data_IF_999967556524
#
_entry.id   IF_999967556524
#
_cell.length_a   1.000
_cell.length_b   1.000
_cell.length_c   1.000
_cell.angle_alpha   90.00
_cell.angle_beta   90.00
_cell.angle_gamma   90.00
#
_symmetry.space_group_name_H-M   'P 1'
#
loop_
_entity.id
_entity.type
_entity.pdbx_description
1 polymer ?
#
# COMPACT_ATOMS: atom_id res chain seq x y z
N UNK A 1 -4.12 -7.46 16.01
CA UNK A 1 -3.66 -8.20 15.15
C UNK A 1 -2.44 -7.23 14.10
N UNK A 2 -1.48 -7.51 13.96
CA UNK A 2 -0.49 -6.79 13.18
C UNK A 2 -0.78 -7.86 12.05
N UNK A 3 -0.82 -6.88 11.10
CA UNK A 3 -0.17 -7.18 9.57
C UNK A 3 1.13 -7.18 9.47
N UNK A 4 1.41 -8.22 8.64
CA UNK A 4 3.45 -8.41 8.79
C UNK A 4 3.26 -8.72 7.66
N UNK A 5 4.67 -8.28 7.07
CA UNK A 5 4.87 -8.43 5.48
C UNK A 5 5.58 -9.79 5.58
N UNK A 6 5.55 -11.28 4.83
CA UNK A 6 5.76 -12.13 5.03
C UNK A 6 7.05 -12.77 3.83
N UNK A 7 8.06 -13.36 3.65
CA UNK A 7 8.61 -13.98 2.35
C UNK A 7 7.89 -14.54 1.43
N UNK A 8 6.54 -15.06 1.80
CA UNK A 8 5.67 -15.30 0.81
C UNK A 8 4.58 -14.11 -0.16
N UNK A 9 5.06 -12.80 0.43
CA UNK A 9 4.80 -11.69 -0.51
C UNK A 9 6.14 -10.92 -1.11
N UNK A 10 7.44 -12.09 -1.00
CA UNK A 10 8.81 -11.48 -1.85
C UNK A 10 8.37 -11.35 -3.08
N UNK A 11 8.53 -10.70 -4.25
CA UNK A 11 8.56 -10.14 -5.67
C UNK A 11 9.97 -10.88 -6.05
N UNK A 12 10.83 -10.72 -5.17
CA UNK A 12 12.32 -11.01 -5.74
C UNK A 12 12.91 -9.71 -6.13
N UNK A 13 12.32 -8.65 -6.21
CA UNK A 13 12.94 -7.34 -6.18
C UNK A 13 13.26 -6.36 -5.28
N UNK A 14 14.48 -6.44 -4.91
CA UNK A 14 15.11 -6.13 -3.22
C UNK A 14 14.45 -5.03 -2.54
N UNK A 15 14.42 -3.67 -3.96
CA UNK A 15 14.00 -2.05 -3.86
C UNK A 15 12.81 -2.48 -3.69
N UNK A 16 11.53 -2.87 -4.83
CA UNK A 16 10.19 -3.08 -3.86
C UNK A 16 9.77 -4.04 -2.71
N UNK A 17 10.21 -4.97 -2.59
CA UNK A 17 10.48 -6.05 -1.29
C UNK A 17 10.17 -4.52 0.14
N UNK A 18 11.48 -4.20 -0.15
CA UNK A 18 12.18 -3.34 0.58
C UNK A 18 10.81 -2.01 1.12
N UNK A 19 10.36 -1.49 -0.03
CA UNK A 19 9.22 -0.35 -0.05
C UNK A 19 7.50 -1.71 0.59
N UNK A 20 7.57 -2.61 -0.17
CA UNK A 20 6.57 -3.66 0.69
C UNK A 20 6.59 -3.75 2.08
N UNK A 21 8.03 -3.76 2.82
CA UNK A 21 8.30 -4.05 3.95
C UNK A 21 7.80 -2.84 4.72
N UNK A 22 8.13 -1.35 4.60
CA UNK A 22 7.89 -0.11 4.71
C UNK A 22 6.49 0.11 5.24
N UNK A 23 5.48 -0.38 3.90
CA UNK A 23 4.28 0.17 3.75
C UNK A 23 3.48 -0.90 4.95
N UNK A 24 4.02 -2.12 5.22
CA UNK A 24 3.66 -3.28 6.15
C UNK A 24 4.01 -2.48 7.34
N UNK A 25 4.95 -2.54 7.42
CA UNK A 25 5.56 -1.67 8.79
C UNK A 25 4.67 -0.40 9.65
N UNK A 26 4.13 0.74 8.21
CA UNK A 26 3.24 1.85 8.74
C UNK A 26 1.97 1.77 8.56
N UNK A 27 1.22 0.64 8.15
CA UNK A 27 -0.14 -0.08 8.67
C UNK A 27 -0.04 -0.48 9.82
N UNK A 28 1.09 -1.31 10.39
CA UNK A 28 0.73 -1.71 11.93
C UNK A 28 0.79 -0.42 12.70
N UNK A 29 1.48 0.36 12.31
CA UNK A 29 1.92 1.74 12.69
C UNK A 29 0.36 2.60 13.65
N UNK A 30 -0.12 2.59 12.45
CA UNK A 30 -1.70 3.22 12.41
C UNK A 30 -2.81 2.18 13.17
N UNK A 31 -2.58 1.08 13.00
CA UNK A 31 -3.48 0.03 14.00
C UNK A 31 -2.53 0.32 15.43
N UNK A 32 -1.89 0.34 15.58
CA UNK A 32 -1.51 0.41 17.16
C UNK A 32 -1.84 1.96 17.23
N UNK A 33 -1.72 2.66 16.81
CA UNK A 33 -2.09 4.16 17.17
C UNK A 33 -3.41 4.68 17.08
N UNK A 34 -4.58 3.55 16.48
CA UNK A 34 -5.85 3.35 16.69
C UNK A 34 -5.98 2.44 18.27
N UNK A 35 -5.36 1.52 18.22
CA UNK A 35 -5.71 0.14 19.05
C UNK A 35 -5.31 1.34 21.09
N UNK A 36 -4.65 2.24 20.87
CA UNK A 36 -4.48 2.82 22.25
C UNK A 36 -4.90 3.93 22.45
N UNK A 37 -6.35 4.39 21.30
CA UNK A 37 -6.77 5.24 21.64
C UNK A 37 -6.12 6.90 21.63
N UNK A 38 -5.14 6.58 20.56
CA UNK A 38 -4.52 8.16 20.02
C UNK A 38 -5.60 9.52 19.72
N UNK A 39 -5.22 10.37 19.99
CA UNK A 39 -6.22 11.39 19.17
C UNK A 39 -6.13 11.51 18.05
N UNK A 40 -7.01 12.27 17.13
CA UNK A 40 -7.36 12.62 15.82
C UNK A 40 -6.20 13.08 14.93
N UNK A 41 -5.72 13.88 15.53
CA UNK A 41 -4.40 14.15 14.98
C UNK A 41 -3.49 13.26 14.80
N UNK A 42 -3.34 12.53 15.58
CA UNK A 42 -2.11 11.45 15.66
C UNK A 42 -2.51 10.45 14.54
N UNK A 43 -3.69 9.86 14.53
CA UNK A 43 -4.35 8.91 13.26
C UNK A 43 -4.56 9.98 11.65
N UNK A 44 -4.93 11.25 11.72
CA UNK A 44 -4.80 11.54 10.40
C UNK A 44 -3.22 11.78 10.30
N UNK A 45 -1.89 12.39 10.49
CA UNK A 45 -1.30 12.32 10.72
C UNK A 45 -0.19 11.21 9.86
N UNK A 46 -0.84 9.94 11.06
CA UNK A 46 -0.35 8.18 10.08
C UNK A 46 -0.70 8.51 8.99
N UNK A 47 -2.23 8.31 8.50
CA UNK A 47 -2.98 8.49 6.91
C UNK A 47 -2.36 9.01 5.86
N UNK A 48 -2.14 10.70 6.73
CA UNK A 48 -1.52 11.57 5.55
C UNK A 48 0.41 10.21 5.20
N UNK A 49 1.02 10.09 6.16
CA UNK A 49 2.19 9.72 5.68
C UNK A 49 2.48 8.34 5.39
N UNK A 50 1.17 6.93 5.36
CA UNK A 50 1.11 6.58 4.29
C UNK A 50 -0.03 6.82 3.29
N UNK A 51 -0.46 7.42 2.85
CA UNK A 51 -1.06 8.32 1.66
C UNK A 51 0.77 8.75 1.14
N UNK A 52 1.58 9.49 1.52
CA UNK A 52 2.58 9.66 1.04
C UNK A 52 3.52 8.39 0.14
N UNK A 53 3.47 7.83 1.28
CA UNK A 53 4.25 6.63 1.64
C UNK A 53 3.90 5.60 -0.16
N UNK A 54 2.52 5.09 -0.36
CA UNK A 54 2.00 4.45 -1.08
C UNK A 54 2.16 5.02 -2.65
N UNK A 55 1.75 6.22 -2.56
CA UNK A 55 2.48 7.18 -3.86
C UNK A 55 3.55 7.26 -4.24
N UNK A 56 4.57 7.05 -3.64
CA UNK A 56 6.00 7.43 -3.54
C UNK A 56 6.31 5.73 -3.93
N UNK A 57 5.56 4.66 -3.51
CA UNK A 57 5.98 3.30 -4.15
C UNK A 57 5.51 2.98 -5.51
N UNK A 58 4.49 3.66 -5.45
CA UNK A 58 3.70 3.34 -6.90
C UNK A 58 4.34 4.27 -7.76
N UNK A 59 4.78 5.48 -7.55
CA UNK A 59 5.79 6.15 -8.81
C UNK A 59 6.93 5.68 -8.91
N UNK A 60 7.53 5.20 -7.78
CA UNK A 60 8.71 4.33 -8.28
C UNK A 60 8.98 2.89 -8.93
N UNK A 61 7.70 2.07 -8.33
CA UNK A 61 7.64 1.09 -9.01
C UNK A 61 7.02 1.57 -10.70
N UNK A 62 5.76 2.10 -10.60
CA UNK A 62 5.45 2.84 -12.49
C UNK A 62 6.65 2.81 -13.12
N UNK A 63 7.90 3.63 -12.32
CA UNK A 63 8.98 4.30 -13.07
C UNK A 63 9.70 2.98 -13.50
N UNK A 64 10.01 2.11 -12.64
CA UNK A 64 10.76 1.00 -12.84
C UNK A 64 10.20 0.27 -14.14
N UNK A 65 8.75 -0.11 -14.30
CA UNK A 65 8.01 -0.69 -15.07
C UNK A 65 8.29 -0.53 -16.42
N UNK A 66 7.83 1.56 -16.31
CA UNK A 66 7.98 2.09 -17.91
C UNK A 66 9.68 1.82 -18.36
N UNK A 67 10.41 1.83 -17.77
CA UNK A 67 11.53 2.03 -18.20
C UNK A 67 11.65 0.14 -18.45
N UNK A 68 10.93 -0.92 -18.52
CA UNK A 68 11.35 -2.26 -18.67
C UNK A 68 10.54 -2.57 -19.45
N UNK A 69 9.89 -1.63 -20.38
CA UNK A 69 8.60 -1.90 -21.05
C UNK A 69 7.73 -2.98 -20.65
N UNK A 70 6.86 -2.97 -19.26
CA UNK A 70 6.45 -4.15 -18.77
C UNK A 70 5.24 -4.10 -20.11
N UNK A 71 4.60 -5.10 -20.14
CA UNK A 71 3.44 -5.62 -21.27
C UNK A 71 1.67 -5.15 -20.84
N UNK A 72 2.04 -5.19 -19.38
CA UNK A 72 0.64 -5.05 -17.97
C UNK A 72 0.56 -3.71 -17.46
N UNK A 73 1.40 -2.92 -18.66
CA UNK A 73 1.69 -1.47 -16.95
C UNK A 73 0.61 -0.52 -17.10
N UNK A 74 -0.15 -0.60 -17.89
CA UNK A 74 -1.67 0.29 -18.50
C UNK A 74 -2.57 -0.17 -17.27
N UNK A 75 -3.12 -1.50 -17.10
CA UNK A 75 -3.34 -2.45 -16.08
C UNK A 75 -2.89 -2.08 -14.72
N UNK A 76 -1.69 -2.35 -14.66
CA UNK A 76 -1.16 -2.09 -13.23
C UNK A 76 -1.15 -0.74 -12.81
N UNK A 77 -1.31 0.88 -13.41
CA UNK A 77 -1.39 2.38 -13.30
C UNK A 77 -2.96 2.15 -12.49
N UNK A 78 -3.77 1.39 -13.91
CA UNK A 78 -5.43 1.31 -13.25
C UNK A 78 -5.54 0.94 -11.91
N UNK A 79 -4.96 0.07 -11.09
CA UNK A 79 -4.85 -0.76 -9.85
C UNK A 79 -4.41 0.47 -8.56
N UNK A 80 -2.93 1.23 -9.03
CA UNK A 80 -2.80 2.02 -8.19
C UNK A 80 -3.61 3.05 -7.48
N UNK A 81 -4.25 3.80 -8.94
CA UNK A 81 -4.86 4.67 -9.51
C UNK A 81 -6.33 4.36 -8.37
N UNK A 82 -6.99 3.43 -8.12
CA UNK A 82 -8.14 3.29 -7.66
C UNK A 82 -8.10 3.06 -6.11
N UNK A 83 -6.66 2.47 -5.99
CA UNK A 83 -6.32 2.13 -4.62
C UNK A 83 -6.13 3.94 -3.93
N UNK A 84 -5.17 4.96 -4.48
CA UNK A 84 -4.99 5.88 -4.25
C UNK A 84 -6.20 6.87 -3.92
N UNK A 85 -7.26 6.97 -4.98
CA UNK A 85 -8.60 7.05 -4.66
C UNK A 85 -9.49 6.68 -3.50
N UNK A 86 -9.33 5.10 -3.17
CA UNK A 86 -10.06 4.95 -2.03
C UNK A 86 -9.26 5.44 -0.98
N UNK A 87 -7.82 5.62 -0.22
CA UNK A 87 -7.46 6.45 0.50
C UNK A 87 -7.61 7.96 0.24
N UNK A 88 -7.64 8.57 -0.47
CA UNK A 88 -8.53 9.57 -0.60
C UNK A 88 -10.01 9.80 0.44
N UNK A 89 -10.62 8.86 -0.70
CA UNK A 89 -12.19 8.93 0.12
C UNK A 89 -12.22 8.62 1.53
N UNK A 90 -11.20 8.10 2.03
CA UNK A 90 -11.43 8.01 3.41
C UNK A 90 -10.52 8.84 4.23
N UNK A 91 -9.22 10.00 3.53
CA UNK A 91 -9.42 10.93 4.23
C UNK A 91 -10.58 12.10 4.09
N UNK A 92 -10.99 12.17 3.54
CA UNK A 92 -12.46 12.97 3.28
C UNK A 92 -13.29 12.70 4.17
N UNK A 93 -13.69 11.32 4.72
CA UNK A 93 -14.22 10.80 5.45
C UNK A 93 -14.21 10.97 6.79
N UNK A 94 -12.97 10.95 7.13
CA UNK A 94 -12.63 11.41 7.86
C UNK A 94 -12.63 12.81 8.73
N UNK A 95 -12.55 13.74 7.76
CA UNK A 95 -12.08 15.36 7.56
C UNK A 95 -13.81 15.40 7.90
N UNK A 96 -14.73 14.82 7.24
CA UNK A 96 -16.35 14.92 7.23
C UNK A 96 -17.18 14.53 8.78
N UNK A 97 -16.98 13.32 8.99
CA UNK A 97 -17.35 12.61 10.15
C UNK A 97 -16.80 12.18 11.33
N UNK A 98 -15.54 12.74 11.09
CA UNK A 98 -14.83 12.08 12.26
C UNK A 98 -14.24 11.00 12.21
N UNK A 99 -13.09 10.64 13.10
CA UNK A 99 -12.58 9.55 13.29
C UNK A 99 -13.21 8.48 14.12
N UNK A 100 -13.46 7.71 13.63
CA UNK A 100 -14.50 6.61 14.70
C UNK A 100 -13.93 5.32 14.52
N UNK A 101 -13.86 4.41 15.45
CA UNK A 101 -13.55 3.14 15.82
C UNK A 101 -13.74 2.01 14.58
N UNK A 102 -15.16 2.10 13.78
CA UNK A 102 -15.69 1.46 13.17
C UNK A 102 -14.89 1.66 11.27
N UNK A 103 -14.67 3.32 11.39
CA UNK A 103 -14.07 3.78 9.78
C UNK A 103 -12.75 3.41 9.93
N UNK A 104 -12.05 3.20 11.33
CA UNK A 104 -10.38 2.46 11.28
C UNK A 104 -10.74 1.22 10.76
N UNK A 105 -11.30 0.34 11.39
CA UNK A 105 -11.47 -1.21 11.38
C UNK A 105 -11.63 -1.27 9.64
N UNK A 106 -12.63 -0.43 8.93
CA UNK A 106 -12.94 -0.53 7.52
C UNK A 106 -11.37 0.29 6.99
N UNK A 107 -11.20 0.64 6.98
CA UNK A 107 -9.71 1.54 6.65
C UNK A 107 -8.18 0.14 6.56
N UNK A 108 -8.40 -0.17 7.49
CA UNK A 108 -7.71 -1.62 7.81
C UNK A 108 -7.40 -2.35 7.28
N UNK A 109 -9.11 -3.22 6.77
CA UNK A 109 -9.56 -4.29 6.30
C UNK A 109 -9.06 -3.95 4.61
N UNK A 110 -9.91 -2.65 4.50
CA UNK A 110 -9.32 -2.12 2.42
C UNK A 110 -7.60 -2.50 2.89
N UNK A 111 -7.11 -1.73 3.48
CA UNK A 111 -5.62 -1.91 3.48
C UNK A 111 -5.33 -2.92 3.41
N UNK A 112 -5.48 -4.01 4.16
CA UNK A 112 -4.16 -4.99 4.23
C UNK A 112 -4.99 -6.02 3.03
N UNK A 113 -6.38 -6.12 2.96
CA UNK A 113 -6.59 -6.91 1.83
C UNK A 113 -6.08 -6.24 0.14
N UNK A 114 -6.53 -5.11 0.37
CA UNK A 114 -5.84 -4.47 -1.21
C UNK A 114 -4.26 -5.17 -1.15
N UNK A 115 -3.58 -4.50 -0.37
CA UNK A 115 -1.81 -4.75 -0.43
C UNK A 115 -1.67 -6.46 -0.28
N UNK A 116 -2.05 -7.24 0.94
CA UNK A 116 -2.03 -8.48 0.38
C UNK A 116 -2.45 -9.39 -1.29
N UNK A 117 -2.95 -8.69 -1.71
CA UNK A 117 -3.71 -9.24 -2.82
C UNK A 117 -2.90 -8.73 -4.16
N UNK A 118 -2.90 -7.80 -3.89
CA UNK A 118 -2.23 -6.83 -5.28
C UNK A 118 -0.49 -7.35 -4.91
N UNK A 119 0.00 -7.50 -4.02
CA UNK A 119 1.70 -7.90 -3.70
C UNK A 119 1.57 -9.34 -4.25
N UNK A 120 0.93 -10.62 -4.39
CA UNK A 120 0.42 -11.56 -3.87
C UNK A 120 0.60 -12.06 -5.68
N UNK A 121 -0.81 -11.53 -6.04
CA UNK A 121 -0.51 -11.22 -7.54
C UNK A 121 -0.43 -10.34 -8.57
N UNK A 122 -0.45 -9.25 -8.41
CA UNK A 122 0.14 -8.29 -9.63
C UNK A 122 1.51 -8.08 -9.91
N UNK A 123 2.19 -7.70 -8.14
CA UNK A 123 3.79 -7.57 -7.90
C UNK A 123 4.43 -8.55 -8.35
N UNK A 124 3.58 -9.83 -7.84
CA UNK A 124 4.66 -11.41 -8.40
C UNK A 124 4.92 -11.40 -9.93
N UNK A 125 3.97 -10.71 -10.56
CA UNK A 125 3.76 -10.65 -11.96
C UNK A 125 5.16 -9.87 -12.98
N UNK A 126 5.65 -8.72 -11.89
CA UNK A 126 6.55 -7.89 -12.27
C UNK A 126 7.79 -8.49 -11.71
N UNK A 127 7.60 -9.02 -10.49
CA UNK A 127 8.80 -9.69 -10.35
C UNK A 127 9.56 -11.29 -11.14
N UNK A 128 8.79 -11.56 -11.64
CA UNK A 128 8.47 -13.09 -12.44
C UNK A 128 9.30 -12.39 -13.95
N UNK A 129 8.62 -11.45 -14.71
CA UNK A 129 8.76 -10.47 -15.68
C UNK A 129 10.59 -9.64 -15.76
N UNK A 130 10.73 -9.40 -14.68
CA UNK A 130 12.26 -8.82 -14.50
C UNK A 130 13.31 -9.87 -14.16
N UNK A 131 12.83 -10.79 -13.75
CA UNK A 131 13.95 -12.03 -13.38
C UNK A 131 14.19 -12.87 -15.27
N UNK A 132 13.11 -13.08 -16.06
CA UNK A 132 13.40 -12.85 -17.52
C UNK A 132 14.30 -12.13 -18.11
N UNK A 133 14.01 -10.80 -17.74
CA UNK A 133 14.36 -9.83 -18.74
C UNK A 133 16.22 -9.33 -18.18
N UNK A 134 16.56 -10.39 -17.64
CA UNK A 134 17.37 -9.90 -17.10
C UNK A 134 18.88 -10.87 -17.69
N UNK A 135 18.39 -11.76 -18.15
CA UNK A 135 19.16 -13.06 -19.06
C UNK A 135 19.00 -12.58 -20.74
#
# INVERSE_FOLDING_TARGET
MAIRWTEDLAVGVGSIDQQHQEIFRRVDALLVAISRGQGKDVIDDTLVFLQEYVATHFRAEETLLRRRRYPELDAHLALHAEFERTLEDFKERFEREGVTGRMILEVVAVLTNWLEHHIAIEDKKIGAFLARSSS
#
